data_IF_585507902230
#
_entry.id   IF_585507902230
#
_cell.length_a   1.000
_cell.length_b   1.000
_cell.length_c   1.000
_cell.angle_alpha   90.00
_cell.angle_beta   90.00
_cell.angle_gamma   90.00
#
_symmetry.space_group_name_H-M   'P 1'
#
loop_
_entity.id
_entity.type
_entity.pdbx_description
1 polymer ?
#
# COMPACT_ATOMS: atom_id res chain seq x y z
N UNK A 1 -14.65 19.04 4.74
CA UNK A 1 -15.99 19.12 4.46
C UNK A 1 -16.90 17.55 4.52
N UNK A 2 -17.81 17.28 5.49
CA UNK A 2 -18.25 15.83 4.77
C UNK A 2 -19.08 16.07 3.63
N UNK A 3 -19.30 15.14 2.84
CA UNK A 3 -19.85 14.65 1.06
C UNK A 3 -21.36 15.28 1.65
N UNK A 4 -21.63 15.46 0.04
CA UNK A 4 -23.18 15.19 0.59
C UNK A 4 -23.80 13.82 1.08
N UNK A 5 -24.58 13.94 1.68
CA UNK A 5 -25.44 12.49 2.25
C UNK A 5 -27.00 12.54 1.29
N UNK A 6 -27.43 11.43 0.29
CA UNK A 6 -28.33 11.26 -0.08
C UNK A 6 -28.71 9.71 0.27
N UNK A 7 -30.34 9.97 0.91
CA UNK A 7 -30.70 8.69 1.86
C UNK A 7 -30.16 8.53 2.74
N UNK A 8 -29.42 9.17 3.35
CA UNK A 8 -29.04 8.31 4.66
C UNK A 8 -27.50 8.11 4.11
N UNK A 9 -26.82 7.78 3.00
CA UNK A 9 -25.50 7.70 2.56
C UNK A 9 -24.54 8.68 2.23
N UNK A 10 -23.60 8.93 2.79
CA UNK A 10 -22.69 9.85 2.09
C UNK A 10 -22.20 9.21 0.93
N UNK A 11 -22.41 10.46 -0.11
CA UNK A 11 -21.98 10.36 -1.78
C UNK A 11 -20.60 10.51 -1.62
N UNK A 12 -19.57 9.51 -1.96
CA UNK A 12 -18.35 10.07 -2.44
C UNK A 12 -18.08 10.16 -4.07
N UNK A 13 -16.87 10.88 -4.50
CA UNK A 13 -17.01 10.67 -5.74
C UNK A 13 -16.12 9.51 -6.20
N UNK A 14 -15.53 8.73 -4.89
CA UNK A 14 -14.46 7.92 -5.15
C UNK A 14 -14.85 6.96 -3.96
N UNK A 15 -15.44 5.76 -4.34
CA UNK A 15 -15.56 4.92 -2.71
C UNK A 15 -14.06 4.53 -2.10
N UNK A 16 -13.10 3.77 -2.79
CA UNK A 16 -11.90 3.90 -2.39
C UNK A 16 -10.42 3.86 -3.27
N UNK A 17 -9.38 4.48 -2.81
CA UNK A 17 -8.62 5.27 -2.93
C UNK A 17 -7.29 3.20 -2.94
N UNK A 18 -6.68 2.98 -3.61
CA UNK A 18 -6.32 1.65 -3.10
C UNK A 18 -4.38 2.26 -3.71
N UNK A 19 -3.64 2.75 -2.21
CA UNK A 19 -2.42 2.85 -2.56
C UNK A 19 -1.61 1.49 -2.81
N UNK A 20 -0.99 1.42 -4.07
CA UNK A 20 -0.90 -0.15 -4.71
C UNK A 20 0.79 -0.01 -5.04
N UNK A 21 1.12 -1.35 -6.50
CA UNK A 21 1.92 -1.34 -6.94
C UNK A 21 2.25 -2.69 -6.12
N UNK A 22 1.74 -3.58 -6.05
CA UNK A 22 2.02 -5.25 -5.63
C UNK A 22 0.71 -5.64 -6.23
N UNK A 23 1.01 -7.15 -6.21
CA UNK A 23 0.04 -7.72 -6.57
C UNK A 23 -1.27 -7.89 -5.54
N UNK A 24 -1.04 -7.86 -4.28
CA UNK A 24 -1.94 -7.86 -3.57
C UNK A 24 -3.20 -6.87 -3.82
N UNK A 25 -2.44 -5.25 -4.32
CA UNK A 25 -3.20 -4.76 -4.65
C UNK A 25 -4.07 -4.65 -5.59
N UNK A 26 -3.26 -5.20 -7.08
CA UNK A 26 -3.83 -5.46 -8.21
C UNK A 26 -5.39 -6.28 -7.77
N UNK A 27 -5.30 -7.63 -7.06
CA UNK A 27 -6.04 -8.53 -6.74
C UNK A 27 -7.04 -7.65 -6.03
N UNK A 28 -7.17 -7.03 -4.59
CA UNK A 28 -8.05 -5.62 -4.43
C UNK A 28 -8.51 -5.64 -5.33
N UNK A 29 -8.18 -4.32 -5.95
CA UNK A 29 -8.83 -3.85 -6.95
C UNK A 29 -9.65 -4.36 -8.30
N UNK A 30 -9.19 -5.58 -8.13
CA UNK A 30 -9.89 -6.97 -9.30
C UNK A 30 -11.39 -6.91 -8.32
N UNK A 31 -10.84 -7.17 -7.21
CA UNK A 31 -12.61 -7.90 -6.25
C UNK A 31 -13.24 -6.64 -6.01
N UNK A 32 -12.76 -5.46 -5.64
CA UNK A 32 -13.73 -4.44 -5.58
C UNK A 32 -14.71 -3.88 -6.91
N UNK A 33 -13.94 -3.76 -8.28
CA UNK A 33 -14.30 -3.56 -9.21
C UNK A 33 -15.98 -4.57 -9.35
N UNK A 34 -15.58 -6.11 -9.06
CA UNK A 34 -16.33 -7.00 -9.19
C UNK A 34 -17.72 -6.91 -8.51
N UNK A 35 -17.43 -5.90 -6.95
CA UNK A 35 -18.77 -5.82 -6.42
C UNK A 35 -19.23 -4.27 -6.92
N UNK A 36 -18.65 -3.64 -7.96
CA UNK A 36 -19.54 -2.30 -8.38
C UNK A 36 -18.90 -1.45 -7.43
N UNK A 37 -17.73 -1.55 -6.56
CA UNK A 37 -17.08 -0.49 -6.28
C UNK A 37 -16.65 0.59 -7.18
N UNK A 38 -16.49 1.86 -7.00
CA UNK A 38 -15.67 2.89 -7.66
C UNK A 38 -14.01 2.98 -7.14
N UNK A 39 -12.90 2.26 -7.66
CA UNK A 39 -11.86 2.41 -7.09
C UNK A 39 -10.95 3.00 -8.06
N UNK A 40 -10.10 3.43 -6.95
CA UNK A 40 -8.67 4.30 -7.98
C UNK A 40 -7.51 3.23 -7.30
N UNK A 41 -6.95 3.32 -8.25
CA UNK A 41 -5.18 2.42 -7.48
C UNK A 41 -4.19 3.39 -7.52
N UNK A 42 -3.42 3.65 -7.03
CA UNK A 42 -2.54 4.64 -7.01
C UNK A 42 -1.17 3.91 -7.22
N UNK A 43 -0.73 3.92 -7.96
CA UNK A 43 0.73 3.37 -8.21
C UNK A 43 1.88 4.54 -8.26
N UNK A 44 3.12 4.24 -8.07
CA UNK A 44 4.23 5.30 -8.03
C UNK A 44 5.15 5.26 -9.21
N UNK A 45 4.87 4.43 -10.32
CA UNK A 45 5.33 5.01 -11.94
C UNK A 45 6.50 4.50 -11.85
N UNK A 46 7.19 3.25 -10.73
CA UNK A 46 8.47 2.92 -10.84
C UNK A 46 8.31 1.62 -11.59
N UNK A 47 7.65 1.14 -12.22
CA UNK A 47 7.06 0.07 -12.76
C UNK A 47 6.89 0.56 -14.41
N UNK A 48 8.15 0.10 -15.42
CA UNK A 48 8.40 0.03 -16.69
C UNK A 48 6.81 -1.05 -17.43
N UNK A 49 6.40 -1.74 -16.50
CA UNK A 49 4.81 -2.91 -17.20
C UNK A 49 4.10 -3.05 -15.56
N UNK A 50 3.43 -1.86 -15.67
CA UNK A 50 2.26 -2.29 -14.22
C UNK A 50 1.52 -3.53 -14.85
N UNK A 51 1.36 -4.67 -14.51
CA UNK A 51 0.62 -5.90 -14.51
C UNK A 51 -1.07 -5.09 -14.36
N UNK A 52 -1.99 -5.31 -15.32
CA UNK A 52 -3.20 -4.79 -15.69
C UNK A 52 -3.64 -4.92 -14.13
N UNK A 53 -4.11 -3.55 -13.79
CA UNK A 53 -4.92 -3.62 -12.42
C UNK A 53 -6.33 -3.34 -13.16
N UNK A 54 -7.38 -3.72 -12.63
CA UNK A 54 -8.54 -3.74 -13.34
C UNK A 54 -9.08 -2.30 -12.21
N UNK A 55 -10.01 -1.54 -13.16
CA UNK A 55 -10.43 0.13 -12.39
C UNK A 55 -9.76 1.12 -13.35
N UNK A 56 -9.80 2.20 -12.19
CA UNK A 56 -9.00 3.37 -12.86
C UNK A 56 -7.47 3.54 -11.73
N UNK A 57 -6.41 4.15 -12.66
CA UNK A 57 -4.98 3.58 -12.61
C UNK A 57 -4.76 5.04 -12.30
N UNK A 58 -3.88 5.58 -11.51
CA UNK A 58 -3.31 6.63 -11.09
C UNK A 58 -2.07 6.62 -11.00
N UNK A 59 -1.05 7.32 -11.61
CA UNK A 59 0.17 6.90 -11.92
C UNK A 59 1.13 8.43 -11.08
N UNK A 60 2.06 8.42 -9.89
CA UNK A 60 2.65 9.26 -9.64
C UNK A 60 2.29 9.69 -8.17
N UNK A 61 3.06 10.05 -7.34
CA UNK A 61 3.14 10.76 -6.34
C UNK A 61 2.07 11.57 -5.53
N UNK A 62 1.96 11.60 -5.03
CA UNK A 62 0.68 12.88 -3.64
C UNK A 62 1.59 14.17 -3.55
N UNK A 63 2.71 14.16 -3.86
CA UNK A 63 3.48 15.46 -3.56
C UNK A 63 4.08 14.93 -1.74
N UNK A 64 3.93 14.41 -0.93
CA UNK A 64 3.33 14.26 0.88
C UNK A 64 2.14 14.04 0.96
N UNK A 65 2.36 14.49 2.63
CA UNK A 65 0.77 14.15 3.46
C UNK A 65 0.22 15.35 2.98
N UNK A 66 0.22 16.76 2.49
CA UNK A 66 -0.23 18.09 2.20
C UNK A 66 -0.59 17.75 0.70
N UNK A 67 0.08 17.14 -0.23
CA UNK A 67 -0.63 16.55 -1.71
C UNK A 67 -1.71 15.92 -1.34
N UNK A 68 -1.70 14.35 -0.74
CA UNK A 68 -2.30 13.32 -0.20
C UNK A 68 -3.81 13.88 0.22
N UNK A 69 -3.69 14.83 1.31
CA UNK A 69 -4.55 15.69 1.81
C UNK A 69 -5.99 16.43 0.70
N UNK A 70 -4.48 17.01 0.33
CA UNK A 70 -6.16 18.00 -0.86
C UNK A 70 -6.28 16.67 -1.71
N UNK A 71 -5.70 15.81 -2.38
CA UNK A 71 -6.21 14.93 -3.03
C UNK A 71 -7.79 14.78 -2.43
N UNK A 72 -7.45 13.94 -1.31
CA UNK A 72 -8.67 13.02 -0.25
C UNK A 72 -9.58 13.91 -0.05
N UNK A 73 -9.52 15.65 -0.20
CA UNK A 73 -10.81 16.22 -0.22
C UNK A 73 -11.24 16.95 -1.42
N UNK A 74 -10.46 16.97 -2.29
CA UNK A 74 -10.90 17.15 -3.89
C UNK A 74 -11.67 16.31 -4.91
N UNK A 75 -11.05 14.93 -4.57
CA UNK A 75 -11.66 13.69 -5.05
C UNK A 75 -12.86 13.04 -3.76
N UNK A 76 -13.21 14.17 -2.92
CA UNK A 76 -14.49 13.29 -2.00
C UNK A 76 -13.90 11.85 -1.69
N UNK A 77 -12.95 11.10 -1.32
CA UNK A 77 -12.71 9.72 -0.81
C UNK A 77 -13.22 9.27 -0.43
N UNK A 78 -13.82 8.26 -0.14
CA UNK A 78 -14.92 7.36 0.84
C UNK A 78 -14.08 6.62 2.15
N UNK A 79 -12.91 6.04 1.10
CA UNK A 79 -12.20 5.05 2.25
C UNK A 79 -10.83 5.22 1.68
N UNK A 80 -9.27 4.55 2.57
CA UNK A 80 -8.44 4.65 1.26
C UNK A 80 -7.85 2.93 2.04
N UNK A 81 -7.39 2.14 0.79
CA UNK A 81 -6.68 1.12 1.20
C UNK A 81 -5.10 0.86 0.98
N UNK A 82 -4.36 1.13 2.63
CA UNK A 82 -3.11 0.59 1.98
C UNK A 82 -2.58 -0.20 1.52
N UNK A 83 -1.95 -1.46 0.49
CA UNK A 83 -1.59 -1.95 0.07
C UNK A 83 -0.29 -1.85 -0.79
N UNK A 84 0.35 -1.17 -0.52
CA UNK A 84 1.36 -0.80 -0.17
C UNK A 84 2.95 -1.84 0.06
N UNK A 85 3.52 -1.89 -0.49
CA UNK A 85 5.00 -2.75 0.06
C UNK A 85 4.97 -3.02 1.73
N UNK A 86 4.93 -3.56 2.21
CA UNK A 86 5.65 -3.98 3.86
C UNK A 86 7.06 -3.16 4.04
N UNK A 87 7.70 -2.33 3.14
CA UNK A 87 8.77 -1.68 3.09
C UNK A 87 8.39 0.14 2.88
N UNK A 88 7.41 0.07 2.21
CA UNK A 88 7.00 1.52 2.03
C UNK A 88 6.62 2.41 2.94
N UNK A 89 7.86 2.56 4.32
CA UNK A 89 7.60 3.14 5.73
C UNK A 89 7.16 5.01 5.42
N UNK A 90 7.45 5.33 4.47
CA UNK A 90 7.03 7.12 4.21
C UNK A 90 5.38 6.69 3.05
N UNK A 91 5.38 5.86 2.34
CA UNK A 91 4.08 5.83 2.18
C UNK A 91 2.79 5.59 2.85
N UNK A 92 3.36 4.56 4.35
CA UNK A 92 2.36 4.67 5.16
C UNK A 92 2.09 5.32 6.06
N UNK A 93 3.18 6.17 6.44
CA UNK A 93 2.72 7.31 7.49
C UNK A 93 2.46 8.46 7.11
N UNK A 94 2.39 8.85 5.29
CA UNK A 94 1.56 9.81 5.09
C UNK A 94 0.22 9.50 4.70
N UNK A 95 -0.10 7.99 4.13
CA UNK A 95 -1.33 7.78 4.66
C UNK A 95 -2.04 7.90 5.76
N UNK A 96 -1.71 7.51 7.04
CA UNK A 96 -2.03 7.72 8.13
C UNK A 96 -2.35 8.94 8.41
N UNK A 97 -1.10 10.18 8.41
CA UNK A 97 -1.38 11.43 8.66
C UNK A 97 -2.60 12.04 7.87
N UNK A 98 -2.53 11.60 6.80
CA UNK A 98 -3.61 12.18 5.87
C UNK A 98 -4.48 11.82 6.00
N UNK A 99 -5.23 10.46 6.31
CA UNK A 99 -6.64 9.74 6.61
C UNK A 99 -6.98 10.73 7.76
N UNK A 100 -5.96 10.25 9.26
CA UNK A 100 -6.43 11.14 10.27
C UNK A 100 -6.54 12.53 10.08
N UNK A 101 -6.07 13.39 9.19
CA UNK A 101 -5.99 14.93 9.28
C UNK A 101 -7.75 15.02 8.52
N UNK A 102 -8.08 14.30 7.87
CA UNK A 102 -9.03 14.51 7.00
C UNK A 102 -10.51 13.47 7.05
N UNK A 103 -10.32 12.81 8.42
CA UNK A 103 -11.40 12.09 8.56
C UNK A 103 -11.53 10.58 7.81
N UNK A 104 -10.56 10.66 7.00
CA UNK A 104 -10.81 9.35 5.96
C UNK A 104 -10.73 7.95 6.74
N UNK A 105 -11.48 6.92 6.54
CA UNK A 105 -10.70 5.96 6.88
C UNK A 105 -9.58 5.07 6.14
N UNK A 106 -9.09 4.81 7.03
CA UNK A 106 -7.63 3.74 6.49
C UNK A 106 -7.60 2.42 6.67
N UNK A 107 -7.47 1.50 5.65
CA UNK A 107 -7.29 0.28 6.40
C UNK A 107 -6.05 -0.34 5.80
N UNK A 108 -5.48 -0.93 6.78
CA UNK A 108 -3.75 -1.62 5.65
C UNK A 108 -4.35 -3.15 5.37
N UNK A 109 -3.68 -3.01 4.21
CA UNK A 109 -3.81 -4.38 3.97
C UNK A 109 -2.09 -5.28 3.74
N UNK A 110 -2.22 -6.23 4.40
CA UNK A 110 -0.81 -6.84 4.50
C UNK A 110 -0.75 -8.52 4.03
N UNK A 111 0.86 -8.68 4.24
CA UNK A 111 1.03 -9.97 3.93
C UNK A 111 1.09 -10.79 5.35
N UNK A 112 0.62 -11.88 6.02
CA UNK A 112 0.87 -12.23 7.14
C UNK A 112 2.49 -11.85 7.68
N UNK A 113 3.00 -11.96 8.80
CA UNK A 113 4.60 -12.01 8.87
C UNK A 113 4.78 -12.99 9.08
N UNK A 114 6.61 -12.79 8.27
CA UNK A 114 6.83 -14.30 7.85
C UNK A 114 7.56 -15.15 9.27
N UNK A 115 7.29 -14.16 10.64
CA UNK A 115 7.72 -15.07 11.60
C UNK A 115 6.59 -16.00 12.60
N UNK A 116 5.68 -15.52 11.39
CA UNK A 116 4.19 -16.44 11.80
C UNK A 116 4.70 -18.09 11.01
N UNK A 117 5.40 -18.49 10.52
CA UNK A 117 5.32 -19.55 9.76
C UNK A 117 6.51 -20.27 10.57
N UNK A 118 5.52 -21.78 11.12
CA UNK A 118 6.28 -22.70 11.75
C UNK A 118 7.89 -22.60 11.54
N UNK A 119 8.53 -22.55 10.21
CA UNK A 119 9.94 -22.41 9.79
C UNK A 119 11.02 -21.43 10.44
N UNK A 120 10.22 -20.15 10.48
CA UNK A 120 10.51 -19.15 11.21
C UNK A 120 11.49 -19.25 12.58
N UNK A 121 11.38 -20.07 13.10
CA UNK A 121 11.78 -20.28 14.11
C UNK A 121 13.21 -20.92 14.14
N UNK A 122 13.49 -21.26 13.32
CA UNK A 122 15.32 -22.03 12.51
C UNK A 122 15.97 -20.51 11.71
N UNK A 123 15.51 -19.84 11.61
CA UNK A 123 15.82 -18.15 10.51
C UNK A 123 16.29 -17.39 11.83
N UNK A 124 17.78 -17.02 10.76
CA UNK A 124 18.62 -15.45 11.55
C UNK A 124 17.74 -14.52 11.37
N UNK A 125 17.37 -13.38 12.09
CA UNK A 125 16.28 -12.13 11.87
C UNK A 125 17.67 -11.02 11.84
N UNK A 126 17.85 -10.14 11.63
CA UNK A 126 18.66 -9.03 11.46
C UNK A 126 17.58 -8.01 10.91
N UNK A 127 17.85 -7.16 11.48
CA UNK A 127 17.55 -5.91 11.51
C UNK A 127 17.81 -5.14 10.42
N UNK A 128 19.10 -4.83 10.27
CA UNK A 128 19.44 -4.10 8.40
C UNK A 128 20.45 -5.15 7.91
N UNK A 129 20.69 -3.96 6.74
CA UNK A 129 21.91 -4.58 5.73
C UNK A 129 22.98 -4.88 6.27
N UNK A 130 24.00 -4.10 7.38
CA UNK A 130 24.63 -3.89 7.87
C UNK A 130 24.67 -5.40 9.07
N UNK A 131 23.78 -5.60 9.38
CA UNK A 131 24.39 -6.61 10.41
C UNK A 131 23.77 -8.17 9.49
N UNK A 132 22.99 -8.03 8.26
CA UNK A 132 22.80 -8.99 7.75
C UNK A 132 24.36 -9.41 7.02
N UNK A 133 25.32 -8.22 6.42
CA UNK A 133 26.46 -8.71 6.26
C UNK A 133 27.34 -8.95 6.89
N UNK A 134 27.29 -8.63 8.23
CA UNK A 134 28.46 -9.43 9.23
C UNK A 134 27.91 -10.78 9.89
N UNK A 135 26.30 -11.04 9.50
CA UNK A 135 26.52 -12.33 10.15
C UNK A 135 26.68 -13.41 8.93
N UNK A 136 26.30 -12.70 7.89
CA UNK A 136 26.85 -13.50 6.09
C UNK A 136 27.90 -14.09 5.88
N UNK A 137 29.52 -12.77 6.76
CA UNK A 137 30.67 -13.08 6.52
C UNK A 137 31.14 -14.09 7.52
N UNK A 138 30.28 -14.56 7.97
CA UNK A 138 30.90 -15.58 9.07
C UNK A 138 30.60 -16.96 8.38
N UNK A 139 29.81 -16.96 7.85
CA UNK A 139 29.02 -18.68 7.33
C UNK A 139 29.76 -18.95 5.70
N UNK A 140 30.43 -20.19 6.20
CA UNK A 140 30.95 -20.65 5.25
C UNK A 140 29.96 -21.43 3.82
N UNK A 141 30.85 -21.02 3.02
CA UNK A 141 30.53 -21.39 1.64
C UNK A 141 29.93 -20.09 0.22
N UNK A 142 29.04 -20.57 0.13
CA UNK A 142 28.60 -19.64 -1.77
C UNK A 142 27.35 -18.84 -0.79
N UNK A 143 26.93 -17.71 -0.69
CA UNK A 143 25.86 -16.88 -0.35
C UNK A 143 24.88 -16.73 -1.53
N UNK A 144 23.50 -16.66 -1.53
CA UNK A 144 22.68 -16.43 -2.45
C UNK A 144 21.82 -15.38 -1.69
N UNK A 145 21.66 -14.48 -2.33
CA UNK A 145 20.81 -12.99 -2.21
C UNK A 145 19.67 -13.17 -2.85
N UNK A 146 18.81 -13.24 -2.30
CA UNK A 146 17.34 -12.75 -2.92
C UNK A 146 16.47 -12.05 -2.80
N UNK A 147 16.59 -10.84 -3.13
CA UNK A 147 16.21 -9.79 -3.57
C UNK A 147 15.00 -9.41 -4.17
N UNK A 148 13.95 -9.07 -3.29
CA UNK A 148 12.62 -8.51 -3.69
C UNK A 148 12.97 -6.92 -5.04
N UNK A 149 12.88 -6.92 -6.03
CA UNK A 149 12.70 -5.41 -6.35
C UNK A 149 11.89 -4.63 -5.83
N UNK A 150 12.36 -3.69 -5.35
CA UNK A 150 10.67 -2.90 -4.58
C UNK A 150 10.76 -1.87 -5.61
#
# INVERSE_FOLDING_TARGET
MPGPVVNGRKVYDMDVLVLGGTGLAGKLSARLVEQQVDVVTSIAGRTTAPSRVPGEVRVGGFGGVDGLRTFLRTENVGSVVDATHAFATTMHWHAFQACQAEDVPLLRLGRPSWRALPEAASWTWVADHDEAARVVSGVPGRVVLTLSLI
#
